data_IF_087051984553
#
_entry.id   IF_087051984553
#
_cell.length_a   1.000
_cell.length_b   1.000
_cell.length_c   1.000
_cell.angle_alpha   90.00
_cell.angle_beta   90.00
_cell.angle_gamma   90.00
#
_symmetry.space_group_name_H-M   'P 1'
#
loop_
_entity.id
_entity.type
_entity.pdbx_description
1 polymer ?
#
# COMPACT_ATOMS: atom_id res chain seq x y z
N UNK A 1 8.24 -0.01 17.96
CA UNK A 1 7.57 -0.72 17.33
C UNK A 1 8.46 -1.49 16.07
N UNK A 2 7.62 -2.12 15.28
CA UNK A 2 8.13 -3.17 14.09
C UNK A 2 7.11 -3.26 13.19
N UNK A 3 7.15 -3.51 12.04
CA UNK A 3 6.48 -4.10 10.96
C UNK A 3 5.50 -4.95 11.32
N UNK A 4 5.87 -6.21 12.20
CA UNK A 4 4.88 -7.13 12.34
C UNK A 4 4.19 -6.58 13.68
N UNK A 5 4.18 -5.28 14.29
CA UNK A 5 3.02 -4.88 14.96
C UNK A 5 1.80 -4.64 13.84
N UNK A 6 1.58 -4.37 12.35
CA UNK A 6 1.08 -3.70 11.72
C UNK A 6 0.51 -5.56 10.97
N UNK A 7 1.63 -5.84 10.45
CA UNK A 7 1.14 -7.12 9.54
C UNK A 7 2.49 -8.35 9.47
N UNK A 8 2.10 -9.08 9.15
CA UNK A 8 2.92 -10.70 9.09
C UNK A 8 3.62 -10.32 8.04
N UNK A 9 4.65 -11.17 7.59
CA UNK A 9 5.77 -11.41 6.39
C UNK A 9 4.83 -12.44 5.44
N UNK A 10 4.31 -13.43 6.12
CA UNK A 10 3.49 -14.63 5.26
C UNK A 10 2.15 -13.41 4.67
N UNK A 11 1.19 -12.75 5.18
CA UNK A 11 0.68 -12.16 4.91
C UNK A 11 1.32 -10.68 3.11
N UNK A 12 2.13 -10.46 3.67
CA UNK A 12 3.21 -9.74 2.65
C UNK A 12 2.72 -10.53 1.39
N UNK A 13 3.41 -11.77 1.55
CA UNK A 13 4.14 -12.51 0.44
C UNK A 13 2.70 -13.23 0.04
N UNK A 14 1.61 -13.62 0.53
CA UNK A 14 0.59 -13.97 0.19
C UNK A 14 -0.10 -13.06 -1.27
N UNK A 15 -0.32 -11.52 -0.65
CA UNK A 15 -0.30 -10.10 -1.54
C UNK A 15 0.34 -10.51 -2.67
N UNK A 16 1.26 -10.65 -2.84
CA UNK A 16 2.51 -10.76 -3.79
C UNK A 16 2.30 -12.09 -4.93
N UNK A 17 2.02 -12.91 -4.28
CA UNK A 17 2.44 -14.67 -4.80
C UNK A 17 3.47 -15.23 -5.15
N UNK A 18 4.28 -14.56 -3.47
CA UNK A 18 5.84 -15.60 -3.77
C UNK A 18 5.99 -16.02 -2.56
N UNK A 19 7.25 -16.87 -2.31
CA UNK A 19 7.86 -17.49 -0.78
C UNK A 19 8.50 -16.99 0.20
N UNK A 20 9.08 -17.67 0.79
CA UNK A 20 10.29 -17.29 1.48
C UNK A 20 11.40 -16.66 0.62
N UNK A 21 11.94 -17.96 -0.21
CA UNK A 21 13.10 -17.84 -1.12
C UNK A 21 13.06 -16.40 -2.01
N UNK A 22 11.98 -16.12 -2.23
CA UNK A 22 11.75 -15.13 -2.76
C UNK A 22 11.94 -13.60 -2.28
N UNK A 23 11.66 -13.54 -0.85
CA UNK A 23 10.97 -12.24 -0.44
C UNK A 23 11.39 -12.76 0.90
N UNK A 24 12.42 -12.97 1.30
CA UNK A 24 13.17 -13.13 2.92
C UNK A 24 12.82 -12.92 4.48
N UNK A 25 12.65 -13.03 5.36
CA UNK A 25 11.96 -12.65 6.49
C UNK A 25 13.04 -11.07 6.77
N UNK A 26 14.51 -11.44 6.21
CA UNK A 26 15.05 -10.45 6.71
C UNK A 26 14.73 -9.12 5.97
N UNK A 27 14.77 -9.81 4.43
CA UNK A 27 14.58 -8.26 3.67
C UNK A 27 13.27 -7.62 4.37
N UNK A 28 12.20 -8.19 4.84
CA UNK A 28 11.08 -7.37 5.51
C UNK A 28 10.45 -6.76 6.87
N UNK A 29 12.24 -7.14 7.81
CA UNK A 29 12.64 -6.76 9.04
C UNK A 29 13.36 -5.31 8.53
N UNK A 30 13.38 -4.76 7.72
CA UNK A 30 13.41 -3.79 7.45
C UNK A 30 12.94 -2.58 7.72
N UNK A 31 13.22 -1.14 8.40
CA UNK A 31 12.72 -0.45 9.17
C UNK A 31 11.90 0.23 8.19
N UNK A 32 12.35 0.44 6.87
CA UNK A 32 11.96 1.17 5.94
C UNK A 32 10.25 0.91 5.57
N UNK A 33 10.19 -0.63 5.96
CA UNK A 33 8.72 -0.84 5.51
C UNK A 33 7.59 -0.77 6.88
N UNK A 34 8.39 -0.11 7.80
CA UNK A 34 7.19 0.21 9.15
C UNK A 34 7.41 1.47 9.14
N UNK A 35 8.16 2.12 8.43
CA UNK A 35 8.28 3.88 8.64
C UNK A 35 7.26 3.87 7.27
N UNK A 36 6.84 3.69 6.33
CA UNK A 36 6.33 3.29 5.13
C UNK A 36 4.92 3.30 5.57
N UNK A 37 4.53 2.31 6.01
CA UNK A 37 3.43 2.13 6.37
C UNK A 37 2.51 2.87 7.68
N UNK A 38 3.66 3.37 8.46
CA UNK A 38 3.56 4.40 9.72
C UNK A 38 3.23 5.67 8.26
N UNK A 39 3.75 6.05 7.49
CA UNK A 39 3.50 7.62 7.16
C UNK A 39 2.19 7.32 6.24
N UNK A 40 1.69 5.82 5.59
CA UNK A 40 0.66 5.24 4.81
C UNK A 40 -0.49 5.64 5.80
N UNK A 41 -0.50 5.01 7.48
CA UNK A 41 -1.53 5.47 7.95
C UNK A 41 -1.99 6.93 8.57
N UNK A 42 -0.64 7.81 9.17
CA UNK A 42 -0.53 9.03 9.10
C UNK A 42 -1.37 9.97 7.74
N UNK A 43 -1.09 9.74 7.21
CA UNK A 43 -1.73 10.01 5.46
C UNK A 43 -3.43 10.00 5.65
N UNK A 44 -3.96 9.18 6.25
CA UNK A 44 -5.13 8.98 6.72
C UNK A 44 -5.74 9.80 7.83
N UNK A 45 -4.74 9.35 8.90
CA UNK A 45 -5.00 10.31 10.11
C UNK A 45 -3.76 9.95 11.24
N UNK A 46 -3.17 11.41 11.93
CA UNK A 46 -2.08 11.43 12.28
C UNK A 46 -2.44 10.34 13.83
N UNK A 47 -3.18 10.39 14.37
CA UNK A 47 -3.73 9.28 15.58
C UNK A 47 -3.90 7.92 14.60
N UNK A 48 -4.37 7.56 13.86
CA UNK A 48 -4.79 6.06 13.60
C UNK A 48 -3.99 5.31 13.91
N UNK A 49 -2.54 5.27 13.32
CA UNK A 49 -1.70 4.28 14.27
C UNK A 49 -1.53 4.41 15.66
N UNK A 50 -2.46 4.86 16.61
CA UNK A 50 -1.98 4.75 18.25
C UNK A 50 -3.52 4.14 18.36
N UNK A 51 -4.51 4.57 17.84
CA UNK A 51 -5.98 3.90 18.03
C UNK A 51 -5.66 2.66 17.55
N UNK A 52 -5.00 2.55 16.25
CA UNK A 52 -5.01 0.73 15.83
C UNK A 52 -3.97 -0.02 17.03
N UNK A 53 -3.24 0.33 17.29
CA UNK A 53 -2.43 -0.01 18.45
C UNK A 53 -3.14 -0.59 19.50
N UNK A 54 -3.96 0.52 20.32
CA UNK A 54 -4.44 0.55 21.36
C UNK A 54 -5.70 -0.67 21.18
N UNK A 55 -6.10 -0.40 19.91
CA UNK A 55 -7.42 -1.60 19.77
C UNK A 55 -7.02 -3.11 19.63
N UNK A 56 -5.75 -2.75 19.30
CA UNK A 56 -4.76 -4.35 19.16
C UNK A 56 -4.36 -5.15 20.64
N UNK A 57 -4.41 -4.23 20.97
CA UNK A 57 -3.68 -4.39 22.29
C UNK A 57 -5.31 -5.09 23.28
N UNK A 58 -6.30 -5.04 22.66
CA UNK A 58 -7.63 -5.17 23.63
C UNK A 58 -7.60 -6.72 23.44
N UNK A 59 -8.05 -8.08 24.01
CA UNK A 59 -8.33 -8.85 23.81
C UNK A 59 -9.65 -9.44 23.00
N UNK A 60 -9.71 -10.47 21.94
CA UNK A 60 -10.34 -10.22 20.76
C UNK A 60 -12.06 -10.53 21.19
N UNK A 61 -12.21 -10.66 22.33
CA UNK A 61 -13.69 -11.05 22.63
C UNK A 61 -14.02 -9.71 23.32
N UNK A 62 -13.54 -9.10 23.72
CA UNK A 62 -13.43 -7.59 24.63
C UNK A 62 -13.77 -6.18 23.45
N UNK A 63 -13.26 -6.41 22.10
CA UNK A 63 -13.61 -5.74 21.41
C UNK A 63 -14.87 -5.27 20.64
N UNK A 64 -14.92 -4.03 20.26
CA UNK A 64 -16.30 -3.97 19.75
C UNK A 64 -16.10 -4.29 17.97
N UNK A 65 -17.02 -4.65 17.60
CA UNK A 65 -17.10 -5.22 16.00
C UNK A 65 -16.33 -3.75 15.22
N UNK A 66 -16.20 -2.45 15.66
CA UNK A 66 -15.43 -1.18 14.78
C UNK A 66 -14.14 -1.72 14.99
N UNK A 67 -14.02 -1.71 16.41
CA UNK A 67 -12.26 -1.99 16.47
C UNK A 67 -12.11 -3.26 15.82
N UNK A 68 -12.49 -4.56 15.91
CA UNK A 68 -12.44 -5.29 15.20
C UNK A 68 -12.13 -5.52 13.90
N UNK A 69 -12.85 -4.80 13.23
CA UNK A 69 -12.79 -3.98 11.67
C UNK A 69 -11.87 -3.05 11.47
N UNK A 70 -11.36 -2.46 12.40
CA UNK A 70 -10.49 -1.43 12.04
C UNK A 70 -9.01 -2.11 12.30
N UNK A 71 -8.76 -2.93 13.12
CA UNK A 71 -7.79 -3.99 13.24
C UNK A 71 -7.28 -4.69 12.17
N UNK A 72 -8.33 -5.58 11.37
CA UNK A 72 -8.46 -6.11 9.95
C UNK A 72 -8.13 -5.36 9.04
N UNK A 73 -8.88 -4.39 9.22
CA UNK A 73 -8.65 -3.28 7.84
C UNK A 73 -7.09 -2.67 7.78
N UNK A 74 -6.72 -2.34 8.54
CA UNK A 74 -5.18 -1.92 9.18
C UNK A 74 -4.37 -2.83 8.79
N UNK A 75 -4.48 -4.42 9.34
CA UNK A 75 -3.48 -5.34 8.79
C UNK A 75 -2.99 -5.65 7.08
N UNK A 76 -4.55 -5.59 6.49
CA UNK A 76 -4.87 -5.82 5.34
C UNK A 76 -4.39 -4.69 4.57
N UNK A 77 -4.86 -3.68 4.90
CA UNK A 77 -3.87 -2.24 4.44
C UNK A 77 -2.18 -2.36 4.04
N UNK A 78 -1.50 -2.49 5.70
CA UNK A 78 -0.56 -2.30 5.79
C UNK A 78 0.12 -3.58 4.99
N UNK A 79 -0.18 -5.04 4.86
CA UNK A 79 0.30 -5.97 3.80
C UNK A 79 0.02 -5.34 2.47
N UNK A 80 -0.93 -4.70 2.04
CA UNK A 80 -1.05 -4.29 0.56
C UNK A 80 -0.05 -2.63 0.46
N UNK A 81 0.04 -2.34 1.07
CA UNK A 81 1.32 -0.50 1.30
C UNK A 81 2.47 -1.31 0.88
N UNK A 82 2.83 -2.52 1.55
CA UNK A 82 4.63 -2.87 1.86
C UNK A 82 4.36 -3.29 0.20
N UNK A 83 3.59 -4.45 0.63
CA UNK A 83 3.31 -5.42 -1.33
C UNK A 83 3.63 -4.16 -2.58
N UNK A 84 2.61 -2.71 -2.48
CA UNK A 84 2.73 -1.93 -3.52
C UNK A 84 4.37 -1.01 -3.90
N UNK A 85 4.89 -1.31 -2.56
CA UNK A 85 6.35 -0.53 -2.62
C UNK A 85 7.68 -1.67 -3.22
N UNK A 86 7.37 -3.06 -2.92
CA UNK A 86 7.71 -4.26 -3.09
C UNK A 86 7.66 -4.31 -5.10
N UNK A 87 6.54 -4.03 -5.55
CA UNK A 87 6.49 -4.52 -6.92
C UNK A 87 7.28 -3.67 -7.37
N UNK A 88 8.09 -2.46 -7.46
CA UNK A 88 8.93 -1.66 -7.32
C UNK A 88 10.45 -2.21 -8.06
N UNK A 89 10.83 -2.79 -6.56
CA UNK A 89 11.83 -3.69 -6.29
C UNK A 89 11.95 -5.08 -7.13
N UNK A 90 11.04 -5.48 -7.13
CA UNK A 90 10.69 -7.23 -7.92
C UNK A 90 10.87 -7.29 -9.17
N UNK A 91 11.01 -6.13 -10.44
CA UNK A 91 10.72 -6.38 -11.41
C UNK A 91 12.91 -6.43 -11.52
N UNK A 92 13.47 -6.25 -10.60
CA UNK A 92 14.71 -7.35 -11.23
C UNK A 92 15.00 -8.34 -11.84
N UNK A 93 14.61 -9.33 -11.25
CA UNK A 93 14.59 -10.68 -11.43
C UNK A 93 13.99 -11.28 -12.31
N UNK A 94 12.95 -10.71 -12.49
CA UNK A 94 12.26 -11.48 -13.95
C UNK A 94 12.92 -11.40 -15.39
N UNK A 95 13.94 -12.53 -15.99
CA UNK A 95 14.23 -12.00 -17.57
C UNK A 95 13.00 -11.80 -18.59
N UNK A 96 13.27 -10.42 -19.10
CA UNK A 96 11.88 -9.63 -19.84
C UNK A 96 11.98 -10.77 -21.33
N UNK A 97 13.10 -11.39 -21.31
CA UNK A 97 12.82 -11.36 -22.65
C UNK A 97 14.23 -12.93 -23.04
N UNK A 98 13.68 -13.85 -23.21
CA UNK A 98 14.30 -15.04 -23.78
C UNK A 98 14.77 -15.44 -25.03
N UNK A 99 15.73 -15.57 -25.80
CA UNK A 99 15.99 -15.55 -27.15
C UNK A 99 17.01 -16.57 -26.73
N UNK A 100 16.73 -17.72 -27.62
CA UNK A 100 17.12 -18.90 -28.49
C UNK A 100 17.06 -18.89 -29.38
N UNK A 101 18.05 -18.49 -30.56
CA UNK A 101 18.39 -18.59 -32.03
C UNK A 101 17.47 -18.42 -32.93
N UNK A 102 16.06 -18.81 -33.01
CA UNK A 102 15.09 -18.91 -34.00
C UNK A 102 13.82 -18.99 -33.53
N UNK A 103 13.63 -18.89 -31.71
CA UNK A 103 12.35 -18.32 -31.64
C UNK A 103 12.58 -17.01 -30.32
N UNK A 104 11.90 -15.96 -30.65
CA UNK A 104 11.48 -14.77 -29.87
C UNK A 104 9.95 -15.39 -28.86
N UNK A 105 10.36 -15.75 -27.93
CA UNK A 105 9.10 -15.81 -26.96
C UNK A 105 9.01 -14.65 -25.63
N UNK A 106 8.42 -13.55 -26.96
CA UNK A 106 7.38 -12.52 -25.60
C UNK A 106 6.60 -13.05 -24.36
N UNK A 107 7.39 -13.09 -23.25
CA UNK A 107 6.12 -13.45 -22.11
C UNK A 107 5.38 -12.13 -22.01
N UNK A 108 4.40 -12.76 -21.84
CA UNK A 108 3.15 -11.73 -21.70
C UNK A 108 3.63 -11.40 -19.93
N UNK A 109 3.31 -10.26 -19.76
CA UNK A 109 4.13 -9.45 -18.44
C UNK A 109 3.08 -9.98 -16.96
N UNK A 110 3.18 -10.99 -16.50
CA UNK A 110 2.23 -11.24 -15.56
C UNK A 110 2.20 -9.94 -14.42
N UNK A 111 3.20 -9.53 -14.08
CA UNK A 111 3.34 -8.70 -13.51
C UNK A 111 2.70 -6.89 -13.53
N UNK A 112 2.33 -6.80 -14.38
CA UNK A 112 1.60 -5.31 -15.06
C UNK A 112 -0.19 -6.30 -14.62
N UNK A 113 -0.35 -7.07 -14.55
CA UNK A 113 -2.07 -7.25 -14.22
C UNK A 113 -1.74 -7.34 -12.31
N UNK A 114 -0.52 -8.24 -12.00
CA UNK A 114 -0.77 -8.34 -10.52
C UNK A 114 -0.69 -6.84 -9.74
N UNK A 115 0.12 -5.90 -10.31
CA UNK A 115 0.36 -4.70 -10.40
C UNK A 115 -1.12 -3.83 -10.21
N UNK A 116 -1.23 -4.02 -11.02
CA UNK A 116 -3.14 -3.76 -11.11
C UNK A 116 -4.18 -3.68 -9.67
N UNK A 117 -3.68 -5.50 -9.83
CA UNK A 117 -4.76 -5.93 -8.83
C UNK A 117 -4.47 -5.27 -7.29
N UNK A 118 -3.28 -4.99 -7.51
CA UNK A 118 -2.83 -4.71 -5.71
C UNK A 118 -2.84 -3.41 -5.68
N UNK A 119 -2.86 -2.46 -6.50
CA UNK A 119 -3.18 -0.95 -6.91
C UNK A 119 -4.51 -0.94 -6.42
N UNK A 120 -5.56 -1.44 -7.30
CA UNK A 120 -6.98 -1.30 -7.23
C UNK A 120 -7.38 -1.60 -5.46
N UNK A 121 -6.67 -3.16 -5.24
CA UNK A 121 -6.87 -3.67 -3.52
C UNK A 121 -6.63 -2.52 -2.51
N UNK A 122 -5.17 -2.06 -2.88
CA UNK A 122 -4.90 -1.40 -2.13
C UNK A 122 -6.02 0.21 -1.81
N UNK A 123 -6.73 0.45 -2.70
CA UNK A 123 -7.14 2.02 -2.62
C UNK A 123 -9.08 1.47 -2.44
N UNK A 124 -9.00 0.29 -2.57
CA UNK A 124 -10.31 0.08 -2.19
C UNK A 124 -10.13 -0.57 -0.55
N UNK A 125 -9.20 -1.09 0.04
CA UNK A 125 -9.20 -1.14 1.64
C UNK A 125 -8.66 -0.01 2.21
N UNK A 126 -8.15 1.07 2.08
CA UNK A 126 -7.35 2.60 2.17
C UNK A 126 -9.24 3.29 2.13
N UNK A 127 -10.27 3.18 1.31
CA UNK A 127 -11.21 3.91 1.96
C UNK A 127 -12.78 3.03 2.64
N UNK A 128 -12.21 2.01 2.83
CA UNK A 128 -13.02 1.04 3.63
C UNK A 128 -12.30 1.78 5.44
N UNK A 129 -11.02 1.31 5.41
CA UNK A 129 -10.15 1.93 6.94
C UNK A 129 -10.54 3.52 7.20
N UNK A 130 -10.88 3.89 5.75
CA UNK A 130 -11.48 5.38 6.17
C UNK A 130 -12.89 5.61 6.92
N UNK A 131 -13.53 4.44 6.10
CA UNK A 131 -14.92 4.93 6.48
C UNK A 131 -15.38 4.06 8.17
N UNK A 132 -14.39 3.07 8.09
CA UNK A 132 -14.57 2.29 9.39
C UNK A 132 -14.25 3.24 10.59
N UNK A 133 -12.97 3.92 10.31
CA UNK A 133 -11.98 4.71 11.43
C UNK A 133 -13.19 6.41 11.50
N UNK A 134 -14.08 6.65 10.82
CA UNK A 134 -14.86 8.04 9.98
C UNK A 134 -16.28 7.43 11.51
N UNK A 135 -16.04 6.33 11.42
CA UNK A 135 -17.80 5.68 12.06
C UNK A 135 -17.19 5.47 13.73
N UNK A 136 -15.94 4.92 14.24
CA UNK A 136 -15.59 5.09 15.30
C UNK A 136 -15.69 6.69 16.09
N UNK A 137 -16.35 7.47 15.01
CA UNK A 137 -15.77 8.88 16.01
C UNK A 137 -14.79 9.98 15.29
N UNK A 138 -13.81 9.35 15.02
CA UNK A 138 -12.28 9.95 14.23
C UNK A 138 -12.50 10.90 13.67
N UNK A 139 -12.39 11.76 13.98
CA UNK A 139 -11.98 13.26 12.10
C UNK A 139 -10.78 12.75 11.63
N UNK A 140 -11.26 11.86 10.63
CA UNK A 140 -10.31 11.91 9.28
C UNK A 140 -9.43 13.26 8.29
N UNK A 141 -8.56 13.42 9.20
CA UNK A 141 -7.92 14.95 8.25
C UNK A 141 -9.28 14.97 6.59
N UNK A 142 -9.82 16.49 6.41
CA UNK A 142 -10.99 16.63 5.34
C UNK A 142 -9.73 16.14 4.22
N UNK A 143 -9.63 15.36 3.16
CA UNK A 143 -9.15 15.08 2.16
C UNK A 143 -9.11 16.40 1.73
N UNK A 144 -7.62 16.38 1.86
CA UNK A 144 -6.98 17.95 1.19
C UNK A 144 -7.09 17.52 -0.50
N UNK A 145 -8.26 17.81 -1.06
CA UNK A 145 -8.51 17.78 -2.46
C UNK A 145 -7.25 18.03 -2.71
N UNK A 146 -6.05 17.63 -3.55
CA UNK A 146 -4.90 18.38 -3.59
C UNK A 146 -5.70 18.33 -5.35
N UNK A 147 -6.16 19.84 -5.23
CA UNK A 147 -6.44 20.75 -6.57
C UNK A 147 -4.98 20.29 -7.04
N UNK A 148 -5.12 19.61 -8.29
CA UNK A 148 -4.04 19.44 -9.52
C UNK A 148 -4.68 20.76 -10.34
N UNK A 149 -4.26 22.16 -9.63
CA UNK A 149 -4.35 23.36 -10.43
C UNK A 149 -3.37 23.25 -11.81
N UNK A 150 -3.86 22.44 -13.04
CA UNK A 150 -3.35 22.51 -13.87
C UNK A 150 -2.93 23.64 -14.29
N UNK A 151 -2.21 24.44 -14.11
CA UNK A 151 -1.56 25.78 -14.76
C UNK A 151 -1.23 25.48 -16.30
N UNK A 152 -1.67 25.01 -17.28
CA UNK A 152 -1.75 25.29 -18.56
C UNK A 152 -0.93 26.81 -18.23
N UNK A 153 -0.20 26.65 -18.46
CA UNK A 153 0.11 28.28 -18.80
C UNK A 153 -0.12 28.81 -19.97
N UNK A 154 -0.92 29.55 -19.92
CA UNK A 154 -1.35 30.41 -21.54
C UNK A 154 0.36 30.86 -21.36
N UNK A 155 1.13 30.04 -22.57
CA UNK A 155 1.75 30.40 -23.05
C UNK A 155 1.50 31.52 -24.30
N UNK A 156 1.67 32.95 -23.27
CA UNK A 156 2.08 33.83 -24.01
C UNK A 156 3.17 34.01 -25.00
N UNK A 157 3.01 33.71 -26.62
CA UNK A 157 4.22 33.57 -27.65
C UNK A 157 5.02 34.47 -27.01
N UNK A 158 6.47 34.31 -26.58
CA UNK A 158 7.36 35.76 -26.45
C UNK A 158 7.66 36.84 -27.48
N UNK A 159 7.00 36.17 -28.54
CA UNK A 159 7.42 37.17 -30.03
C UNK A 159 6.48 37.75 -30.29
N UNK A 160 5.10 37.53 -30.36
CA UNK A 160 3.96 38.22 -30.55
C UNK A 160 2.82 38.50 -29.32
N UNK A 161 2.87 38.58 -28.33
CA UNK A 161 2.73 39.06 -27.12
C UNK A 161 0.74 38.66 -27.22
N UNK A 162 0.20 37.56 -27.67
CA UNK A 162 -0.94 37.14 -27.74
C UNK A 162 -1.41 35.90 -27.37
#
# INVERSE_FOLDING_TARGET
MALLDYTSPEDIRAVLGVDDIELSDDTLALSIYEMQVRLDLEDISDSLSDDYLAAAALPSDTRSALEQKLVELTQLFSAYSVSKNLLTSLKMFGPKRITDGRAEVERFDPMAEIKLGILSNYSVIRDKLIAVYASLGNTTPSAVTRVFVNTAGLSVDPVTGV
#
